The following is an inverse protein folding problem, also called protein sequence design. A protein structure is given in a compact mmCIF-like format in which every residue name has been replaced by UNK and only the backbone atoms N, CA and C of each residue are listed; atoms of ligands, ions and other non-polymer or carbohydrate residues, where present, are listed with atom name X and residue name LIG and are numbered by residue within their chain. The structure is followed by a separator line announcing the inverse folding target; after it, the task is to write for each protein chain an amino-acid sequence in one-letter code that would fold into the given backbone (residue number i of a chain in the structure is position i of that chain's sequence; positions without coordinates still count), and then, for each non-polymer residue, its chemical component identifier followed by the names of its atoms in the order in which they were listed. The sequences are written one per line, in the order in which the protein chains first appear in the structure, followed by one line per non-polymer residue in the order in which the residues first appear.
data_IF_424473946395
#
_entry.id   IF_424473946395
#
_cell.length_a   1.000
_cell.length_b   1.000
_cell.length_c   1.000
_cell.angle_alpha   90.00
_cell.angle_beta   90.00
_cell.angle_gamma   90.00
#
_symmetry.space_group_name_H-M   'P 1'
#
loop_
_entity.id
_entity.type
_entity.pdbx_description
1 polymer ?
#
# COMPACT_ATOMS: atom_id res chain seq x y z
N UNK A 1 -41.81 9.09 -1.89
CA UNK A 1 -40.96 9.41 -3.21
C UNK A 1 -39.68 9.68 -3.29
N UNK A 2 -39.58 10.81 -2.58
CA UNK A 2 -37.80 11.36 -2.24
C UNK A 2 -36.77 10.40 -1.50
N UNK A 3 -37.38 9.69 -0.73
CA UNK A 3 -36.80 8.53 -0.48
C UNK A 3 -36.34 7.54 -1.30
N UNK A 4 -37.31 7.01 -2.47
CA UNK A 4 -36.74 6.12 -3.51
C UNK A 4 -35.89 6.91 -4.40
N UNK A 5 -35.72 8.44 -4.66
CA UNK A 5 -34.55 8.95 -5.34
C UNK A 5 -33.53 8.83 -5.08
N UNK A 6 -33.46 8.62 -3.47
CA UNK A 6 -32.16 8.84 -2.76
C UNK A 6 -31.58 7.43 -2.91
N UNK A 7 -32.10 6.31 -2.60
CA UNK A 7 -31.97 5.03 -3.08
C UNK A 7 -31.35 4.88 -4.67
N UNK A 8 -32.61 4.96 -5.48
CA UNK A 8 -31.91 4.77 -6.81
C UNK A 8 -30.40 5.66 -7.41
N UNK A 9 -30.03 6.69 -6.54
CA UNK A 9 -28.91 7.77 -6.81
C UNK A 9 -27.92 6.69 -6.37
N UNK A 10 -28.00 5.54 -4.93
CA UNK A 10 -27.08 5.01 -4.12
C UNK A 10 -26.31 3.55 -4.70
N UNK A 11 -27.49 2.86 -6.15
CA UNK A 11 -27.12 1.73 -6.20
C UNK A 11 -26.69 1.75 -8.10
N UNK A 12 -26.55 3.05 -8.80
CA UNK A 12 -25.59 2.27 -9.93
C UNK A 12 -24.18 3.05 -9.48
N UNK A 13 -23.18 1.95 -8.97
CA UNK A 13 -21.98 1.72 -8.83
C UNK A 13 -22.00 0.95 -10.16
N UNK A 14 -21.41 1.20 -11.53
CA UNK A 14 -21.27 0.34 -12.70
C UNK A 14 -20.31 -0.46 -12.15
N UNK A 15 -20.80 -1.56 -12.46
CA UNK A 15 -20.65 -3.15 -11.74
C UNK A 15 -19.18 -3.52 -12.75
N UNK A 16 -18.85 -2.38 -13.57
CA UNK A 16 -17.72 -2.54 -14.64
C UNK A 16 -16.36 -1.72 -13.86
N UNK A 17 -16.72 -0.49 -13.18
CA UNK A 17 -15.43 0.40 -12.45
C UNK A 17 -15.16 -0.30 -11.12
N UNK A 18 -14.31 -0.84 -10.81
CA UNK A 18 -13.40 -1.02 -9.74
C UNK A 18 -12.37 0.09 -9.20
N UNK A 19 -12.70 1.22 -9.45
CA UNK A 19 -11.34 2.37 -8.46
C UNK A 19 -12.22 2.96 -8.33
N UNK A 20 -11.62 4.05 -7.03
CA UNK A 20 -12.42 4.97 -6.49
C UNK A 20 -11.48 6.88 -6.80
N UNK A 21 -12.16 7.24 -7.71
CA UNK A 21 -11.43 8.91 -8.27
C UNK A 21 -10.92 9.49 -7.31
N UNK A 22 -11.76 9.80 -6.67
CA UNK A 22 -11.28 10.51 -5.08
C UNK A 22 -10.15 10.09 -4.21
N UNK A 23 -9.98 8.98 -4.49
CA UNK A 23 -9.10 8.38 -3.80
C UNK A 23 -7.48 7.96 -4.44
N UNK A 24 -8.08 8.01 -5.74
CA UNK A 24 -6.80 8.17 -7.08
C UNK A 24 -5.96 9.63 -6.90
N UNK A 25 -7.25 10.61 -7.25
CA UNK A 25 -6.90 11.90 -6.83
C UNK A 25 -6.06 12.45 -5.39
N UNK A 26 -6.61 11.70 -4.90
CA UNK A 26 -5.54 11.99 -3.39
C UNK A 26 -4.66 11.62 -3.26
N UNK A 27 -4.55 10.44 -3.89
CA UNK A 27 -2.66 9.49 -3.94
C UNK A 27 -2.09 10.71 -4.77
N UNK A 28 -2.59 11.17 -6.09
CA UNK A 28 -1.78 11.81 -7.34
C UNK A 28 -1.18 12.56 -6.26
N UNK A 29 -2.15 13.87 -5.92
CA UNK A 29 -1.44 14.59 -4.84
C UNK A 29 -0.34 14.56 -3.98
N UNK A 30 -1.17 13.53 -2.95
CA UNK A 30 0.23 13.04 -2.46
C UNK A 30 1.50 13.13 -2.39
N UNK A 31 2.03 11.97 -3.80
CA UNK A 31 2.79 11.59 -4.66
C UNK A 31 3.57 12.90 -4.91
N UNK A 32 2.81 13.99 -5.55
CA UNK A 32 3.89 15.23 -6.02
C UNK A 32 4.39 15.55 -5.33
N UNK A 33 3.53 15.91 -3.43
CA UNK A 33 3.87 16.45 -2.46
C UNK A 33 5.16 16.00 -1.54
N UNK A 34 4.97 14.26 -1.68
CA UNK A 34 6.05 13.52 -1.23
C UNK A 34 6.57 12.24 -2.08
N UNK A 35 7.45 13.02 -2.79
CA UNK A 35 7.92 12.07 -3.68
C UNK A 35 9.11 11.07 -3.60
N UNK A 36 9.14 11.37 -1.84
CA UNK A 36 10.37 10.15 -1.23
C UNK A 36 11.87 10.44 -1.77
N UNK A 37 12.28 11.61 -2.51
CA UNK A 37 13.46 12.12 -2.87
C UNK A 37 14.01 12.47 -1.55
N UNK A 38 13.40 12.59 -0.05
CA UNK A 38 14.22 13.50 0.79
C UNK A 38 14.49 12.00 1.29
N UNK A 39 13.75 11.03 1.42
CA UNK A 39 14.21 9.29 2.23
C UNK A 39 15.63 9.36 1.97
N UNK A 40 16.14 9.12 3.37
CA UNK A 40 17.85 8.27 3.06
C UNK A 40 17.83 6.81 2.32
N UNK A 41 18.87 6.18 1.53
CA UNK A 41 18.76 5.38 0.75
C UNK A 41 18.91 4.19 2.36
N UNK A 42 19.60 4.09 3.13
CA UNK A 42 19.37 3.17 4.00
C UNK A 42 17.80 3.62 4.49
N UNK A 43 16.86 4.12 5.13
CA UNK A 43 15.55 4.09 5.32
C UNK A 43 15.10 3.35 4.42
N UNK A 44 15.13 3.73 2.92
CA UNK A 44 14.30 3.24 2.14
C UNK A 44 14.54 1.35 1.73
N UNK A 45 15.94 1.53 2.19
CA UNK A 45 16.80 -0.18 2.25
C UNK A 45 16.01 -0.80 3.54
N UNK A 46 15.70 -0.43 4.64
CA UNK A 46 15.48 -1.03 5.78
C UNK A 46 14.00 -1.04 5.50
N UNK A 47 13.10 -0.50 4.84
CA UNK A 47 11.68 -0.83 4.69
C UNK A 47 11.83 -1.80 3.87
N UNK A 48 12.19 -1.19 2.57
CA UNK A 48 12.32 -2.37 0.97
C UNK A 48 12.44 -4.15 2.27
N UNK A 49 13.57 -4.50 2.94
CA UNK A 49 13.91 -5.52 3.74
C UNK A 49 12.91 -6.04 4.68
N UNK A 50 12.20 -4.81 5.46
CA UNK A 50 10.99 -5.74 6.33
C UNK A 50 9.26 -5.93 5.07
N UNK A 51 9.35 -5.15 3.86
CA UNK A 51 8.26 -5.99 3.16
C UNK A 51 8.51 -6.95 2.02
N UNK A 52 9.91 -6.69 1.77
CA UNK A 52 10.48 -7.92 1.24
C UNK A 52 10.79 -9.44 1.72
N UNK A 53 10.90 -9.23 2.63
CA UNK A 53 11.42 -10.41 3.67
C UNK A 53 11.32 -11.59 3.42
N UNK A 54 10.36 -12.12 2.73
CA UNK A 54 9.45 -13.44 2.96
C UNK A 54 9.31 -13.42 1.27
N UNK A 55 9.94 -12.52 0.56
CA UNK A 55 9.66 -12.73 -0.91
C UNK A 55 10.90 -13.55 -1.42
N UNK A 56 10.22 -14.65 -2.38
CA UNK A 56 11.12 -15.42 -2.81
C UNK A 56 12.48 -15.11 -3.75
N UNK A 57 13.33 -14.23 -3.71
CA UNK A 57 14.26 -13.18 -4.34
C UNK A 57 15.22 -14.72 -5.40
N UNK A 58 15.07 -15.92 -5.11
CA UNK A 58 16.08 -17.19 -5.36
C UNK A 58 14.94 -17.42 -6.51
N UNK A 59 13.99 -17.25 -7.26
CA UNK A 59 12.95 -17.66 -7.75
C UNK A 59 13.41 -16.65 -9.26
N UNK A 60 13.69 -15.59 -8.69
CA UNK A 60 14.03 -14.48 -9.71
C UNK A 60 14.91 -13.88 -10.28
N UNK A 61 15.01 -13.82 -11.41
CA UNK A 61 15.84 -14.00 -12.31
C UNK A 61 16.00 -12.76 -13.12
N UNK A 62 17.62 -12.33 -13.41
CA UNK A 62 17.48 -10.76 -14.07
C UNK A 62 17.18 -10.90 -15.84
N UNK A 63 16.50 -12.52 -16.11
CA UNK A 63 15.48 -12.37 -17.62
C UNK A 63 14.05 -12.00 -16.51
N UNK A 64 13.81 -12.40 -15.72
CA UNK A 64 12.11 -12.17 -15.27
C UNK A 64 11.35 -11.09 -15.40
N UNK A 65 10.30 -10.91 -15.79
CA UNK A 65 9.49 -10.28 -15.95
C UNK A 65 8.45 -10.29 -15.19
N UNK A 66 7.83 -8.85 -14.09
CA UNK A 66 7.11 -8.59 -13.61
C UNK A 66 6.52 -7.21 -13.27
N UNK A 67 5.52 -6.80 -12.27
CA UNK A 67 4.80 -5.71 -12.29
C UNK A 67 4.97 -5.31 -10.64
N UNK A 68 4.41 -4.05 -10.96
CA UNK A 68 4.35 -3.52 -9.28
C UNK A 68 2.78 -2.43 -9.34
N UNK A 69 1.77 -3.28 -8.89
CA UNK A 69 0.76 -2.50 -9.17
C UNK A 69 0.38 -1.89 -8.23
N UNK A 70 0.49 -0.55 -8.51
CA UNK A 70 0.06 0.93 -7.48
C UNK A 70 1.46 1.43 -7.28
N UNK A 71 2.13 1.97 -8.00
CA UNK A 71 3.57 1.89 -7.81
C UNK A 71 3.98 2.73 -7.21
N UNK A 72 3.24 4.03 -7.24
CA UNK A 72 2.87 5.27 -6.55
C UNK A 72 4.37 6.67 -6.60
N UNK A 73 5.51 6.57 -5.77
CA UNK A 73 6.29 7.12 -6.07
C UNK A 73 7.54 6.28 -6.81
N UNK A 74 7.47 4.61 -7.36
CA UNK A 74 8.12 4.19 -7.62
C UNK A 74 9.64 3.63 -6.72
N UNK A 75 9.44 3.99 -5.27
CA UNK A 75 10.47 3.22 -4.39
C UNK A 75 10.82 2.03 -4.09
N UNK A 76 9.87 1.19 -4.14
CA UNK A 76 9.87 -0.14 -4.49
C UNK A 76 10.37 -0.15 -5.72
N UNK A 77 9.92 -0.08 -6.84
CA UNK A 77 10.47 -0.22 -8.47
C UNK A 77 11.86 -0.23 -8.65
N UNK A 78 12.94 0.90 -7.86
CA UNK A 78 13.91 1.44 -7.62
C UNK A 78 14.87 0.62 -6.98
N UNK A 79 14.31 -0.41 -6.48
CA UNK A 79 14.87 -1.47 -5.79
C UNK A 79 14.75 -2.88 -6.83
N UNK A 80 13.84 -2.80 -7.38
CA UNK A 80 13.70 -4.21 -7.97
C UNK A 80 13.64 -4.19 -9.28
N UNK A 81 13.53 -2.87 -10.16
CA UNK A 81 13.61 -2.76 -11.43
C UNK A 81 15.76 -3.46 -11.48
N UNK A 82 16.55 -2.84 -10.88
CA UNK A 82 18.08 -3.45 -11.68
C UNK A 82 18.00 -4.65 -11.14
N UNK A 83 17.24 -5.65 -10.41
CA UNK A 83 17.50 -7.01 -10.26
C UNK A 83 17.03 -7.76 -11.16
N UNK A 84 15.85 -7.48 -12.38
CA UNK A 84 14.68 -8.12 -13.05
C UNK A 84 15.20 -7.56 -14.34
N UNK A 85 14.93 -8.73 -15.38
CA UNK A 85 14.92 -8.18 -16.90
C UNK A 85 13.66 -7.17 -16.93
N UNK A 86 12.63 -6.97 -16.67
CA UNK A 86 11.43 -6.34 -17.13
C UNK A 86 10.53 -6.15 -15.75
N UNK A 87 10.47 -4.74 -15.81
CA UNK A 87 9.42 -4.25 -14.37
C UNK A 87 8.31 -3.35 -15.44
N UNK A 88 6.84 -3.83 -14.78
CA UNK A 88 5.82 -2.99 -15.36
C UNK A 88 5.48 -2.39 -13.98
N UNK A 89 5.72 -0.58 -14.25
CA UNK A 89 5.23 -0.08 -13.42
C UNK A 89 3.32 0.59 -13.17
N UNK A 90 2.53 0.20 -12.73
CA UNK A 90 1.20 0.65 -13.05
C UNK A 90 0.75 1.50 -12.04
N UNK A 91 -0.22 2.27 -12.59
CA UNK A 91 -0.91 3.37 -11.48
C UNK A 91 -1.98 4.28 -12.46
N UNK A 92 -3.06 4.24 -11.23
CA UNK A 92 -4.08 4.79 -12.13
C UNK A 92 -3.86 6.63 -12.02
N UNK A 93 -3.26 7.24 -11.16
CA UNK A 93 -2.65 8.44 -10.94
C UNK A 93 -1.59 8.89 -11.81
N UNK A 94 -2.00 9.94 -12.44
CA UNK A 94 -0.98 10.24 -13.85
C UNK A 94 0.53 10.92 -12.97
N UNK A 95 -0.02 11.88 -11.80
CA UNK A 95 0.87 12.23 -11.19
C UNK A 95 1.83 11.17 -10.22
N UNK A 96 1.45 10.12 -9.63
CA UNK A 96 1.97 8.98 -9.33
C UNK A 96 3.22 8.34 -10.37
N UNK A 97 2.69 8.14 -11.96
CA UNK A 97 3.41 8.09 -13.18
C UNK A 97 4.65 8.89 -13.43
N UNK A 98 4.37 10.28 -13.29
CA UNK A 98 5.42 11.35 -13.34
C UNK A 98 6.52 11.20 -12.53
N UNK A 99 6.44 11.02 -11.32
CA UNK A 99 7.44 10.73 -10.21
C UNK A 99 7.73 9.92 -10.08
N UNK A 100 7.59 8.50 -10.42
CA UNK A 100 7.93 6.91 -10.33
C UNK A 100 8.74 7.16 -12.18
N UNK A 101 8.68 7.46 -13.09
CA UNK A 101 9.35 8.04 -13.87
C UNK A 101 10.67 8.97 -13.70
N UNK A 102 10.83 10.18 -13.04
CA UNK A 102 11.72 10.65 -12.48
C UNK A 102 12.64 10.18 -11.83
N UNK A 103 12.09 8.77 -10.75
CA UNK A 103 12.99 8.22 -9.95
C UNK A 103 13.81 6.77 -10.66
N UNK A 104 13.03 6.72 -11.41
CA UNK A 104 13.85 5.50 -12.42
C UNK A 104 14.02 5.48 -14.07
N UNK A 105 14.68 7.18 -14.09
CA UNK A 105 14.88 7.92 -15.35
C UNK A 105 16.12 6.75 -16.02
N UNK A 106 16.99 6.12 -14.41
CA UNK A 106 18.54 5.58 -15.33
C UNK A 106 18.00 3.99 -15.61
N UNK A 107 16.43 3.61 -15.09
CA UNK A 107 16.27 2.16 -15.76
C UNK A 107 15.83 2.10 -17.01
N UNK A 108 16.52 1.34 -18.00
CA UNK A 108 15.78 1.30 -19.38
C UNK A 108 15.01 -0.14 -19.62
N UNK A 109 14.79 -0.76 -18.18
CA UNK A 109 13.99 -2.20 -18.43
C UNK A 109 12.70 -2.05 -17.46
N UNK A 110 12.28 -0.50 -17.66
CA UNK A 110 10.44 -0.13 -17.15
C UNK A 110 9.57 0.30 -17.90
N UNK A 111 8.34 -0.44 -17.67
CA UNK A 111 7.47 0.43 -18.50
C UNK A 111 6.33 1.11 -17.62
N UNK A 112 6.32 2.05 -17.62
CA UNK A 112 5.03 2.88 -16.89
C UNK A 112 3.61 3.03 -17.80
N UNK A 113 2.94 2.32 -16.87
CA UNK A 113 1.67 1.97 -17.23
C UNK A 113 0.52 3.45 -16.74
N UNK A 114 -0.22 4.18 -17.14
CA UNK A 114 -1.27 4.57 -16.37
C UNK A 114 -2.74 4.59 -17.05
N UNK A 115 -2.90 3.17 -15.76
CA UNK A 115 -4.15 2.32 -15.65
C UNK A 115 -4.20 2.30 -14.87
N UNK A 116 -5.75 1.74 -14.62
CA UNK A 116 -6.68 1.04 -13.46
C UNK A 116 -6.42 -0.20 -13.35
N UNK A 117 -6.49 -1.44 -11.85
CA UNK A 117 -6.79 -2.11 -12.20
C UNK A 117 -7.89 -2.81 -13.26
N UNK A 118 -8.87 -2.58 -13.36
CA UNK A 118 -10.44 -2.65 -13.72
C UNK A 118 -9.39 -2.50 -15.88
N UNK A 119 -9.17 -1.80 -16.26
CA UNK A 119 -8.15 -1.67 -17.44
C UNK A 119 -6.48 -1.98 -18.03
N UNK A 120 -6.49 -2.63 -16.77
CA UNK A 120 -4.80 -3.06 -16.83
C UNK A 120 -4.23 -4.06 -18.45
N UNK A 121 -3.53 -2.84 -19.61
CA UNK A 121 -2.89 -3.66 -20.67
C UNK A 121 -1.89 -4.89 -20.79
N UNK A 122 -1.78 -5.37 -19.62
CA UNK A 122 -0.84 -6.62 -19.28
C UNK A 122 -1.55 -7.78 -19.83
N UNK A 123 -0.72 -8.63 -20.64
CA UNK A 123 -1.58 -9.93 -20.75
C UNK A 123 -1.65 -10.92 -19.73
N UNK A 124 -2.87 -11.34 -19.71
CA UNK A 124 -2.82 -12.50 -18.57
C UNK A 124 -1.72 -13.61 -18.98
N UNK A 125 -1.30 -14.32 -18.05
CA UNK A 125 -0.48 -15.50 -17.58
C UNK A 125 1.19 -15.18 -18.46
N UNK A 126 1.50 -13.66 -18.28
CA UNK A 126 2.48 -13.55 -18.81
C UNK A 126 3.77 -13.01 -17.87
N UNK A 127 3.45 -12.41 -16.63
CA UNK A 127 4.41 -12.12 -15.55
C UNK A 127 5.30 -13.16 -15.02
N UNK A 128 6.27 -13.25 -14.57
CA UNK A 128 7.17 -14.03 -13.99
C UNK A 128 6.76 -14.06 -12.28
N UNK A 129 6.48 -12.60 -11.58
CA UNK A 129 6.22 -12.38 -10.44
C UNK A 129 5.53 -10.90 -10.60
N UNK A 130 4.75 -10.89 -9.47
CA UNK A 130 4.22 -9.54 -9.21
C UNK A 130 4.02 -9.04 -7.83
N UNK A 131 4.09 -7.63 -6.99
CA UNK A 131 3.34 -7.52 -6.09
C UNK A 131 2.33 -6.28 -6.26
N UNK A 132 2.26 -5.80 -4.78
CA UNK A 132 0.88 -4.81 -4.72
C UNK A 132 1.44 -4.60 -3.05
N UNK A 133 1.48 -3.49 -2.87
CA UNK A 133 2.05 -2.77 -1.32
C UNK A 133 1.47 -1.72 -0.91
N UNK A 134 0.23 -1.72 0.30
CA UNK A 134 -0.39 -0.46 0.38
C UNK A 134 -1.43 -0.18 -0.53
N UNK A 135 -1.74 -1.38 -1.53
CA UNK A 135 -2.59 -0.56 -2.81
C UNK A 135 -4.11 -0.95 -2.95
N UNK A 136 -4.11 -2.50 -2.42
CA UNK A 136 -5.50 -2.74 -2.87
C UNK A 136 -6.39 -2.79 -2.33
N UNK A 137 -6.38 -2.21 -0.98
CA UNK A 137 -6.92 -2.11 0.12
C UNK A 137 -7.61 -0.69 0.18
N UNK A 138 -7.22 0.10 -0.76
CA UNK A 138 -7.94 1.35 -1.26
C UNK A 138 -8.57 1.42 -3.18
N UNK A 139 -9.15 0.24 -3.19
CA UNK A 139 -9.72 -0.34 -4.42
C UNK A 139 -10.94 -0.94 -3.83
N UNK A 140 -12.36 -0.45 -4.67
CA UNK A 140 -13.04 -0.98 -3.66
C UNK A 140 -14.44 -2.05 -3.57
N UNK A 141 -13.84 -3.25 -4.67
CA UNK A 141 -13.71 -4.31 -4.52
C UNK A 141 -11.77 -5.52 -4.55
N UNK A 142 -11.56 -5.33 -3.07
CA UNK A 142 -10.09 -5.53 -3.09
C UNK A 142 -10.30 -7.22 -3.33
N UNK A 143 -11.03 -8.14 -3.27
CA UNK A 143 -11.18 -9.15 -4.12
C UNK A 143 -11.21 -9.57 -5.50
N UNK A 144 -12.07 -9.06 -6.20
CA UNK A 144 -11.72 -8.34 -7.83
C UNK A 144 -10.56 -8.02 -8.38
N UNK A 145 -10.00 -6.52 -7.14
CA UNK A 145 -8.86 -6.34 -7.67
C UNK A 145 -7.26 -7.33 -7.33
N UNK A 146 -7.15 -8.40 -6.61
CA UNK A 146 -6.10 -9.30 -6.26
C UNK A 146 -6.42 -10.58 -7.41
N UNK A 147 -7.59 -10.89 -7.46
CA UNK A 147 -7.97 -11.78 -9.02
C UNK A 147 -7.20 -10.98 -9.98
N UNK A 148 -7.46 -9.89 -10.41
CA UNK A 148 -6.70 -9.19 -11.39
C UNK A 148 -5.32 -9.50 -11.31
N UNK A 149 -4.79 -9.13 -10.41
CA UNK A 149 -3.21 -8.90 -9.75
C UNK A 149 -3.30 -10.39 -10.77
N UNK A 150 -3.50 -11.55 -9.91
CA UNK A 150 -2.99 -13.13 -10.44
C UNK A 150 -3.22 -13.69 -11.35
N UNK A 151 -4.44 -13.44 -12.34
CA UNK A 151 -4.93 -13.77 -13.60
C UNK A 151 -3.15 -13.11 -14.35
N UNK A 152 -2.35 -12.30 -14.26
CA UNK A 152 -1.36 -11.51 -15.26
C UNK A 152 -0.29 -12.73 -14.89
N UNK A 153 -0.58 -13.64 -14.13
CA UNK A 153 1.22 -13.96 -13.04
C UNK A 153 1.03 -15.34 -14.31
N UNK A 154 1.94 -15.89 -14.49
CA UNK A 154 2.45 -16.96 -14.96
C UNK A 154 2.13 -17.99 -13.67
N UNK A 155 1.82 -19.56 -14.37
CA UNK A 155 1.68 -20.66 -13.36
C UNK A 155 3.03 -20.80 -12.04
N UNK A 156 2.78 -20.96 -11.11
CA UNK A 156 3.87 -20.96 -9.51
C UNK A 156 4.68 -19.22 -9.49
N UNK A 157 4.20 -18.50 -10.59
CA UNK A 157 4.60 -17.26 -10.21
C UNK A 157 4.20 -16.92 -9.11
N UNK A 158 4.96 -16.24 -8.05
CA UNK A 158 4.88 -15.19 -6.66
C UNK A 158 4.21 -13.84 -6.74
N UNK A 159 3.13 -13.82 -5.96
CA UNK A 159 2.54 -12.34 -5.56
C UNK A 159 2.74 -12.06 -4.08
N UNK A 160 3.80 -11.12 -4.26
CA UNK A 160 3.35 -10.15 -3.13
C UNK A 160 2.55 -9.61 -2.60
N UNK A 161 1.90 -9.27 -1.31
CA UNK A 161 1.08 -8.24 -1.41
C UNK A 161 1.10 -7.79 0.27
N UNK A 162 0.81 -6.41 0.61
CA UNK A 162 0.57 -6.13 1.92
C UNK A 162 -0.98 -5.24 1.67
N UNK A 163 -1.86 -5.46 2.89
CA UNK A 163 -3.06 -5.02 3.24
C UNK A 163 -2.96 -4.42 4.58
N UNK A 164 -3.62 -3.38 4.64
CA UNK A 164 -3.74 -2.87 5.73
C UNK A 164 -4.76 -3.80 6.78
N UNK A 165 -4.13 -4.21 7.57
CA UNK A 165 -4.83 -5.17 8.73
C UNK A 165 -5.65 -3.98 9.95
N UNK A 166 -6.48 -5.22 10.38
CA UNK A 166 -7.70 -4.77 11.21
C UNK A 166 -7.12 -4.70 12.79
N UNK A 167 -5.67 -4.57 13.17
CA UNK A 167 -5.18 -5.22 14.22
C UNK A 167 -5.69 -6.33 15.22
N UNK A 168 -5.96 -7.71 14.49
CA UNK A 168 -6.16 -8.34 14.96
C UNK A 168 -5.36 -9.56 16.12
N UNK A 169 -3.96 -8.67 15.97
CA UNK A 169 -3.04 -9.42 16.64
C UNK A 169 -2.19 -8.39 17.71
N UNK A 170 -3.25 -7.46 18.11
CA UNK A 170 -3.11 -6.25 18.92
C UNK A 170 -4.13 -6.11 20.19
N UNK A 171 -3.96 -5.67 21.50
CA UNK A 171 -4.62 -5.84 22.74
C UNK A 171 -5.84 -4.60 22.45
N UNK A 172 -6.70 -4.81 23.60
CA UNK A 172 -7.69 -4.38 23.47
C UNK A 172 -8.06 -2.52 23.30
N UNK A 173 -7.08 -2.38 24.30
CA UNK A 173 -6.68 -1.34 24.40
C UNK A 173 -6.01 -0.42 23.50
N UNK A 174 -5.53 -0.78 22.51
CA UNK A 174 -5.19 -0.83 21.33
C UNK A 174 -6.21 -0.29 20.16
N UNK A 175 -6.75 -1.31 20.07
CA UNK A 175 -8.01 -1.31 19.10
C UNK A 175 -8.80 -0.08 19.28
N UNK A 176 -8.91 -0.05 20.97
CA UNK A 176 -9.90 1.06 21.17
C UNK A 176 -9.21 2.65 20.53
N UNK A 177 -8.04 2.59 21.09
CA UNK A 177 -7.76 3.84 20.72
C UNK A 177 -7.32 4.62 19.37
N UNK A 178 -7.48 3.21 18.10
CA UNK A 178 -7.11 3.18 17.01
C UNK A 178 -9.02 3.09 16.51
N UNK A 179 -9.89 2.91 16.90
CA UNK A 179 -11.30 3.36 17.13
C UNK A 179 -11.74 4.52 17.10
N UNK A 180 -11.00 5.07 17.80
CA UNK A 180 -11.47 6.80 18.53
C UNK A 180 -10.23 7.63 17.46
N UNK A 181 -8.86 7.28 16.64
CA UNK A 181 -8.59 7.43 15.16
C UNK A 181 -9.58 7.77 14.72
N UNK A 182 -10.43 6.52 14.01
CA UNK A 182 -10.90 6.27 13.11
C UNK A 182 -12.46 7.16 13.09
N UNK A 183 -12.67 8.00 13.96
CA UNK A 183 -13.38 9.12 13.93
C UNK A 183 -12.65 10.73 13.67
N UNK A 184 -11.57 10.79 13.73
CA UNK A 184 -11.15 11.77 12.90
C UNK A 184 -10.64 11.26 11.55
N UNK A 185 -10.22 10.22 11.70
CA UNK A 185 -9.71 9.76 10.07
C UNK A 185 -11.42 10.03 8.98
N UNK A 186 -12.59 9.81 9.57
CA UNK A 186 -14.03 9.55 8.70
C UNK A 186 -13.89 11.03 8.30
N UNK A 187 -13.77 12.00 9.73
CA UNK A 187 -13.63 13.81 9.35
C UNK A 187 -13.04 14.44 8.18
N UNK A 188 -11.69 13.99 8.64
CA UNK A 188 -10.55 14.15 8.26
C UNK A 188 -10.32 14.39 6.41
N UNK A 189 -10.19 12.62 6.32
CA UNK A 189 -10.54 12.38 4.38
C UNK A 189 -11.42 13.04 3.84
N UNK A 190 -12.76 13.52 4.34
CA UNK A 190 -13.72 14.57 3.74
C UNK A 190 -13.86 15.51 3.21
N UNK A 191 -12.77 16.70 4.04
CA UNK A 191 -12.48 17.85 3.98
C UNK A 191 -11.47 17.85 2.55
N UNK A 192 -11.60 19.17 2.32
CA UNK A 192 -11.07 20.02 0.85
C UNK A 192 -9.83 19.50 0.94
N UNK A 193 -9.59 19.09 0.27
CA UNK A 193 -7.87 18.47 -0.51
C UNK A 193 -6.89 20.26 0.23
N UNK A 194 -7.08 21.58 -0.29
CA UNK A 194 -6.44 22.37 0.36
C UNK A 194 -5.97 21.96 2.45
N UNK A 195 -7.16 21.70 2.76
CA UNK A 195 -7.13 21.80 4.63
C UNK A 195 -6.36 20.30 4.87
N UNK A 196 -6.42 18.88 4.21
CA UNK A 196 -6.13 17.94 4.64
C UNK A 196 -4.16 17.97 4.98
N UNK A 197 -3.58 18.96 3.75
CA UNK A 197 -2.27 18.54 5.09
C UNK A 197 -2.07 19.47 5.44
N UNK A 198 -2.73 20.50 5.87
CA UNK A 198 -2.22 21.16 7.16
C UNK A 198 -2.66 20.32 8.44
N UNK A 199 -4.01 19.64 8.42
CA UNK A 199 -4.85 19.01 9.43
C UNK A 199 -3.36 17.59 9.81
N UNK A 200 -3.11 16.66 8.68
CA UNK A 200 -2.25 15.93 8.92
C UNK A 200 -0.79 15.83 9.15
N UNK A 201 -0.55 17.56 8.72
CA UNK A 201 1.15 18.11 9.37
C UNK A 201 1.04 17.75 10.48
N UNK A 202 -0.12 18.65 11.23
CA UNK A 202 -0.78 18.76 12.77
C UNK A 202 -0.66 17.24 13.80
N UNK A 203 -1.37 16.74 13.43
CA UNK A 203 -0.88 14.99 13.62
C UNK A 203 0.35 14.57 13.76
N UNK A 204 0.94 14.62 12.70
CA UNK A 204 2.36 14.68 12.60
C UNK A 204 3.18 14.95 13.31
N UNK A 205 3.36 16.09 13.85
CA UNK A 205 4.22 17.19 14.92
C UNK A 205 3.65 16.77 16.24
N UNK A 206 2.16 16.51 16.63
CA UNK A 206 1.71 16.83 17.83
C UNK A 206 1.35 14.99 18.19
N UNK A 207 1.26 14.17 17.06
CA UNK A 207 0.80 13.04 17.72
C UNK A 207 1.90 11.61 17.30
N UNK A 208 2.35 11.85 16.12
CA UNK A 208 3.38 10.89 15.40
C UNK A 208 4.85 10.78 16.06
N UNK A 209 5.23 12.40 15.85
CA UNK A 209 6.58 12.13 16.15
C UNK A 209 6.95 12.47 17.84
N UNK A 210 6.16 12.53 18.70
CA UNK A 210 6.17 12.58 20.42
C UNK A 210 6.24 10.43 20.13
N UNK A 211 5.12 10.11 20.12
CA UNK A 211 4.76 9.02 20.20
C UNK A 211 5.64 7.90 19.43
N UNK A 212 6.26 8.27 18.53
CA UNK A 212 7.40 7.22 17.47
C UNK A 212 8.85 7.94 18.53
N UNK A 213 9.05 8.72 18.72
CA UNK A 213 10.23 9.38 19.58
C UNK A 213 9.86 8.48 21.28
N UNK A 214 8.85 8.66 21.74
CA UNK A 214 8.71 8.16 23.51
C UNK A 214 9.07 6.11 23.32
N UNK A 215 8.43 5.65 21.87
CA UNK A 215 9.12 4.41 21.67
C UNK A 215 10.12 4.16 21.77
N UNK A 216 11.34 4.91 20.98
CA UNK A 216 12.54 4.88 20.72
C UNK A 216 12.79 4.75 22.46
N UNK A 217 13.04 5.75 23.01
CA UNK A 217 13.56 5.99 24.17
C UNK A 217 13.35 4.70 25.16
N UNK A 218 12.00 3.84 24.91
CA UNK A 218 11.66 3.34 25.52
C UNK A 218 12.30 1.67 25.30
N UNK A 219 12.98 1.81 24.17
CA UNK A 219 13.38 0.44 23.09
C UNK A 219 15.42 1.05 23.78
N UNK A 220 15.64 2.44 23.73
CA UNK A 220 16.55 3.01 24.05
C UNK A 220 17.16 2.31 25.59
N UNK A 221 16.45 2.18 26.61
CA UNK A 221 16.55 1.88 27.85
C UNK A 221 16.29 0.12 27.81
N UNK A 222 16.29 -0.59 26.38
CA UNK A 222 15.62 -2.08 27.24
C UNK A 222 14.78 -2.84 26.97
N UNK A 223 13.28 -1.63 26.82
CA UNK A 223 12.26 -2.34 27.01
C UNK A 223 11.69 -2.46 25.90
N UNK A 224 10.53 -3.37 25.06
CA UNK A 224 9.83 -3.82 24.31
C UNK A 224 8.67 -2.44 23.78
N UNK A 225 9.30 -1.62 23.02
CA UNK A 225 7.82 -0.95 22.34
C UNK A 225 6.75 -1.33 22.19
N UNK A 226 6.72 -2.53 20.97
CA UNK A 226 5.63 -3.21 20.53
C UNK A 226 4.49 -3.20 20.94
N UNK A 227 4.03 -2.85 21.53
CA UNK A 227 2.79 -2.03 22.66
C UNK A 227 1.86 -1.07 21.97
N UNK A 228 2.99 -0.42 21.49
CA UNK A 228 3.09 1.12 21.78
C UNK A 228 2.44 1.40 20.61
N UNK A 229 1.55 2.75 20.20
CA UNK A 229 1.17 3.32 18.90
C UNK A 229 2.75 3.36 18.39
N UNK A 230 2.61 3.99 17.21
CA UNK A 230 3.38 3.98 16.33
C UNK A 230 4.57 4.21 16.52
N UNK A 231 4.98 2.83 17.29
CA UNK A 231 7.07 1.84 17.28
C UNK A 231 6.86 1.88 16.28
N UNK A 232 6.08 1.13 15.21
CA UNK A 232 6.84 0.97 14.30
C UNK A 232 7.70 2.36 13.08
N UNK A 233 7.60 3.17 13.87
CA UNK A 233 7.93 4.45 13.07
C UNK A 233 9.28 4.87 14.02
N UNK A 234 9.65 4.75 15.38
CA UNK A 234 10.66 4.79 16.05
C UNK A 234 11.73 5.58 15.69
N UNK A 235 12.28 4.44 14.63
CA UNK A 235 13.41 4.51 13.70
C UNK A 235 13.22 5.70 12.25
N UNK A 236 12.40 5.52 11.89
CA UNK A 236 11.64 6.55 11.06
C UNK A 236 11.80 8.06 10.80
N UNK A 237 11.82 8.99 9.75
CA UNK A 237 12.25 10.16 9.66
C UNK A 237 11.14 10.97 9.97
N UNK A 238 11.26 12.40 10.11
CA UNK A 238 9.55 12.94 10.48
C UNK A 238 9.17 12.90 8.67
N UNK A 239 10.08 12.95 7.62
CA UNK A 239 9.75 13.14 5.82
C UNK A 239 8.59 11.79 6.23
N UNK A 240 8.72 10.37 6.55
CA UNK A 240 8.04 9.07 6.51
C UNK A 240 6.70 9.50 7.60
N UNK A 241 7.10 10.08 8.56
CA UNK A 241 5.88 10.24 9.42
C UNK A 241 4.60 11.03 9.11
N UNK A 242 5.26 12.19 8.47
CA UNK A 242 4.55 13.30 7.53
C UNK A 242 3.34 12.15 6.39
N UNK A 243 4.24 11.42 5.77
CA UNK A 243 3.91 10.88 4.54
C UNK A 243 2.36 9.74 4.81
N UNK A 244 3.10 9.23 5.98
CA UNK A 244 2.01 8.10 6.82
C UNK A 244 0.51 8.58 7.20
N UNK A 245 1.16 10.17 7.94
CA UNK A 245 0.15 10.69 8.68
C UNK A 245 -1.00 11.12 7.35
N UNK A 246 -0.36 11.51 6.46
CA UNK A 246 -1.42 12.05 5.38
C UNK A 246 -2.35 11.14 4.62
N UNK A 247 -1.54 9.55 4.44
CA UNK A 247 -2.25 8.86 3.75
C UNK A 247 -2.94 7.96 5.10
N UNK A 248 -2.84 7.84 6.15
CA UNK A 248 -4.19 7.21 7.31
C UNK A 248 -5.43 8.28 6.99
N UNK A 249 -4.92 9.57 7.49
CA UNK A 249 -6.13 10.54 7.47
C UNK A 249 -6.60 11.18 6.54
N UNK A 250 -6.06 11.02 5.55
CA UNK A 250 -6.38 11.70 4.35
C UNK A 250 -6.70 11.05 2.88
N UNK A 251 -6.85 10.17 3.05
CA UNK A 251 -7.51 9.04 2.54
C UNK A 251 -8.76 8.79 2.09
N UNK A 252 -9.82 8.76 1.17
CA UNK A 252 -11.27 8.84 1.52
C UNK A 252 -11.45 7.17 1.69
N UNK A 253 -10.99 6.10 0.66
CA UNK A 253 -11.36 4.83 0.72
C UNK A 253 -10.13 4.29 1.20
N UNK A 254 -10.62 3.27 2.48
CA UNK A 254 -9.63 2.33 3.27
C UNK A 254 -10.53 1.41 3.89
N UNK A 255 -9.92 0.09 3.51
CA UNK A 255 -10.09 -1.23 3.92
C UNK A 255 -9.31 -1.59 4.99
N UNK A 256 -9.45 -2.28 5.42
CA UNK A 256 -8.40 -3.56 6.64
C UNK A 256 -8.90 -4.76 6.86
N UNK A 257 -8.23 -5.75 6.74
CA UNK A 257 -8.10 -7.57 6.68
C UNK A 257 -7.92 -7.93 7.60
N UNK A 258 -8.12 -9.00 8.63
CA UNK A 258 -7.34 -9.81 9.24
C UNK A 258 -6.69 -10.92 8.51
N UNK A 259 -5.83 -11.55 8.92
CA UNK A 259 -4.82 -12.62 8.68
C UNK A 259 -5.75 -14.02 7.65
N UNK A 260 -6.92 -13.99 8.48
CA UNK A 260 -7.49 -15.22 7.78
C UNK A 260 -8.25 -14.29 6.32
N UNK A 261 -8.83 -13.16 6.73
CA UNK A 261 -9.72 -12.62 5.76
C UNK A 261 -8.50 -12.80 3.95
N UNK A 262 -7.28 -12.37 4.13
CA UNK A 262 -6.02 -12.02 3.42
C UNK A 262 -5.60 -13.75 2.82
N UNK A 263 -5.81 -14.42 3.97
CA UNK A 263 -5.46 -15.86 3.48
C UNK A 263 -6.81 -16.16 2.41
N UNK A 264 -8.09 -16.46 2.99
CA UNK A 264 -9.52 -16.61 2.08
C UNK A 264 -9.01 -15.87 0.66
N UNK A 265 -8.91 -14.63 1.07
CA UNK A 265 -8.62 -13.89 -0.85
C UNK A 265 -7.89 -13.95 -1.24
N UNK A 266 -6.59 -14.82 -1.05
CA UNK A 266 -5.43 -15.10 -1.45
C UNK A 266 -5.58 -15.90 -2.36
N UNK A 267 -6.43 -17.45 -1.71
CA UNK A 267 -6.75 -18.56 -2.17
C UNK A 267 -7.86 -18.70 -3.24
N UNK A 268 -9.08 -17.95 -3.07
CA UNK A 268 -10.12 -17.43 -4.25
C UNK A 268 -9.50 -16.83 -4.97
N UNK A 269 -8.72 -16.10 -4.99
CA UNK A 269 -7.24 -15.25 -6.17
C UNK A 269 -6.88 -16.77 -7.17
N UNK A 270 -6.88 -17.67 -6.59
CA UNK A 270 -6.12 -19.01 -7.29
C UNK A 270 -4.64 -19.08 -6.42
N UNK A 271 -4.51 -18.24 -5.46
CA UNK A 271 -2.64 -18.60 -5.12
C UNK A 271 -3.06 -20.13 -3.80
N UNK A 272 -1.75 -20.65 -3.83
CA UNK A 272 -1.50 -21.29 -3.05
C UNK A 272 -0.08 -21.08 -2.35
N UNK A 273 -0.02 -21.90 -1.35
CA UNK A 273 1.15 -21.73 -0.46
C UNK A 273 1.11 -19.84 0.45
N UNK A 274 0.66 -20.11 0.76
CA UNK A 274 -0.12 -18.58 1.43
C UNK A 274 1.53 -18.46 2.80
N UNK A 275 1.87 -17.86 2.51
CA UNK A 275 2.86 -16.90 4.30
C UNK A 275 2.68 -16.05 4.66
N UNK A 276 2.97 -15.93 5.46
CA UNK A 276 2.87 -14.17 5.95
C UNK A 276 4.56 -13.87 6.37
N UNK A 277 4.55 -12.44 6.68
CA UNK A 277 5.42 -12.52 7.66
C UNK A 277 4.95 -12.38 8.87
N UNK A 278 6.03 -12.26 10.06
CA UNK A 278 6.00 -12.83 11.40
C UNK A 278 6.24 -11.31 12.10
N UNK A 279 6.95 -10.48 11.29
CA UNK A 279 6.92 -9.00 11.46
C UNK A 279 6.43 -7.83 11.24
N UNK A 280 6.27 -6.87 11.87
CA UNK A 280 5.93 -5.64 10.87
C UNK A 280 6.46 -5.07 9.98
N UNK A 281 5.92 -4.89 9.03
CA UNK A 281 4.34 -4.39 8.88
C UNK A 281 3.30 -5.75 8.94
N UNK A 282 2.26 -6.10 9.22
CA UNK A 282 0.90 -6.89 9.54
C UNK A 282 -0.08 -6.73 8.45
N UNK A 283 -0.63 -7.19 7.36
CA UNK A 283 0.15 -8.48 7.07
C UNK A 283 0.83 -8.41 5.84
N UNK A 284 2.30 -8.59 5.86
CA UNK A 284 2.17 -9.17 4.85
C UNK A 284 2.56 -10.12 4.01
N UNK A 285 1.98 -10.93 3.09
CA UNK A 285 1.97 -11.89 2.37
C UNK A 285 2.19 -12.22 1.30
N UNK A 286 3.10 -13.94 0.68
CA UNK A 286 2.91 -14.07 -0.43
C UNK A 286 2.60 -14.99 -0.76
N UNK A 287 1.77 -15.76 -1.83
CA UNK A 287 1.46 -16.64 -2.26
C UNK A 287 2.09 -17.48 -3.47
N UNK A 288 1.56 -18.25 -4.41
CA UNK A 288 2.11 -18.94 -5.78
C UNK A 288 0.81 -19.14 -6.58
N UNK A 289 0.52 -18.94 -7.49
CA UNK A 289 -0.08 -19.17 -8.32
C UNK A 289 -0.31 -20.43 -8.55
N UNK A 290 -1.67 -20.76 -8.65
CA UNK A 290 -2.11 -21.93 -8.79
C UNK A 290 -1.57 -22.65 -10.25
#
# INVERSE_FOLDING_TARGET
MILHKLEDKLTKIDSRVNHDQQTIDSFGQEWQKFDQNKLSDSEVKKLFNKYFSIFPWNKITDSSVGFDMGCGSGRWAKIVAPKVGHLNCIDPASEAIEVTKKALQANTNVTFLNESIDSVSIKENSQDFGYSLGVLHHIPDTQKALTTCVSLLKSKAPFLIYLYYNLDNRPLLFKLMWRCSEIFRSIISKLPNSLKPILTDVIAIFIYWPLSRFAKFISWIGLNPSSLPLSFYRDSSFYTLRTDSRDRFGTPLEQRFSKKEITEMMHSAGLEKVTFSDHEPYWVAVGFKK
#
